data_IF_783227205952
#
_entry.id   IF_783227205952
#
_cell.length_a   1.000
_cell.length_b   1.000
_cell.length_c   1.000
_cell.angle_alpha   90.00
_cell.angle_beta   90.00
_cell.angle_gamma   90.00
#
_symmetry.space_group_name_H-M   'P 1'
#
loop_
_entity.id
_entity.type
_entity.pdbx_description
1 polymer ?
#
# COMPACT_ATOMS: atom_id res chain seq x y z
N UNK A 1 -31.71 16.40 35.50
CA UNK A 1 -30.66 17.10 34.20
C UNK A 1 -29.55 16.48 34.34
N UNK A 2 -29.23 15.38 33.65
CA UNK A 2 -28.16 15.09 32.50
C UNK A 2 -27.49 16.49 32.38
N UNK A 3 -25.58 16.53 32.43
CA UNK A 3 -25.27 15.37 31.45
C UNK A 3 -24.15 14.86 32.21
N UNK A 4 -23.36 13.71 32.34
CA UNK A 4 -22.16 13.36 32.15
C UNK A 4 -21.46 12.28 31.03
N UNK A 5 -21.68 12.90 29.72
CA UNK A 5 -21.23 12.45 29.02
C UNK A 5 -19.48 12.45 28.64
N UNK A 6 -19.23 10.93 29.24
CA UNK A 6 -17.70 10.65 29.01
C UNK A 6 -17.40 10.61 27.65
N UNK A 7 -16.54 11.19 27.17
CA UNK A 7 -15.84 10.98 25.73
C UNK A 7 -14.43 11.07 26.02
N UNK A 8 -13.98 9.76 25.60
CA UNK A 8 -12.62 9.93 25.73
C UNK A 8 -12.57 7.91 24.73
N UNK A 9 -12.17 7.75 23.60
CA UNK A 9 -11.95 6.70 22.96
C UNK A 9 -10.49 7.54 22.84
N UNK A 10 -9.92 6.84 23.69
CA UNK A 10 -8.19 6.54 23.71
C UNK A 10 -8.41 6.05 22.92
N UNK A 11 -7.81 6.14 22.08
CA UNK A 11 -7.09 4.59 21.15
C UNK A 11 -5.62 4.64 21.96
N UNK A 12 -5.57 3.27 22.51
CA UNK A 12 -4.48 2.97 23.41
C UNK A 12 -3.02 3.12 22.92
N UNK A 13 -2.57 4.07 22.05
CA UNK A 13 -1.54 4.04 21.71
C UNK A 13 -0.07 3.96 22.97
N UNK A 14 0.01 2.56 22.99
CA UNK A 14 1.28 2.32 23.67
C UNK A 14 2.86 2.78 23.12
N UNK A 15 3.81 3.29 24.44
CA UNK A 15 4.91 3.63 24.28
C UNK A 15 5.39 2.63 23.48
N UNK A 16 5.64 2.73 21.98
CA UNK A 16 6.62 1.78 20.63
C UNK A 16 5.53 1.49 20.08
N UNK A 17 4.24 1.52 19.91
CA UNK A 17 3.06 1.72 18.05
C UNK A 17 3.57 2.45 17.16
N UNK A 18 4.10 1.29 16.09
CA UNK A 18 4.45 2.03 15.28
C UNK A 18 3.24 2.23 13.73
N UNK A 19 2.93 3.24 13.52
CA UNK A 19 2.45 3.20 12.16
C UNK A 19 2.79 3.09 10.78
N UNK A 20 2.29 1.69 10.17
CA UNK A 20 2.64 1.11 8.76
C UNK A 20 1.48 1.56 8.24
N UNK A 21 1.72 2.24 6.81
CA UNK A 21 0.67 2.15 5.87
C UNK A 21 0.67 0.81 4.93
N UNK A 22 -0.44 0.83 4.70
CA UNK A 22 -0.49 -0.67 3.84
C UNK A 22 -0.43 -0.31 2.39
N UNK A 23 -0.27 -1.63 1.89
CA UNK A 23 -0.06 -1.26 0.23
C UNK A 23 -1.50 -1.83 -0.43
N UNK A 24 -2.06 -1.30 0.38
CA UNK A 24 -3.62 -1.61 0.01
C UNK A 24 -4.30 -0.45 0.27
N UNK A 25 -5.69 -0.01 -0.39
CA UNK A 25 -6.03 1.35 0.38
C UNK A 25 -7.35 0.82 0.59
N UNK A 26 -8.54 1.41 1.11
CA UNK A 26 -9.87 1.03 1.38
C UNK A 26 -11.00 1.10 0.01
N UNK A 27 -11.99 0.55 0.14
CA UNK A 27 -12.86 0.33 -0.48
C UNK A 27 -12.89 1.86 -1.21
N UNK A 28 -12.97 2.74 -0.87
CA UNK A 28 -13.01 4.24 -0.73
C UNK A 28 -11.80 5.03 -1.45
N UNK A 29 -10.66 4.32 -1.66
CA UNK A 29 -9.77 4.75 -2.38
C UNK A 29 -8.43 5.23 -1.51
N UNK A 30 -8.82 5.27 -0.24
CA UNK A 30 -8.06 6.44 0.93
C UNK A 30 -6.96 5.07 1.40
N UNK A 31 -5.63 5.87 1.94
CA UNK A 31 -4.90 5.33 2.76
C UNK A 31 -5.39 4.06 3.80
N UNK A 32 -4.78 3.52 3.92
CA UNK A 32 -4.90 2.21 5.10
C UNK A 32 -3.74 2.25 5.93
N UNK A 33 -3.70 2.03 7.00
CA UNK A 33 -3.02 2.39 8.47
C UNK A 33 -2.68 1.00 9.04
N UNK A 34 -1.99 0.43 9.61
CA UNK A 34 -1.45 -0.27 10.44
C UNK A 34 -1.07 0.40 11.88
N UNK A 35 -1.56 0.19 13.45
CA UNK A 35 -0.97 0.46 14.42
C UNK A 35 -0.32 -0.92 14.93
N UNK A 36 1.21 -0.84 14.72
CA UNK A 36 1.62 -2.50 15.40
C UNK A 36 2.59 -2.23 16.04
N UNK A 37 3.35 -3.20 16.92
CA UNK A 37 4.70 -3.18 17.86
C UNK A 37 5.76 -3.47 16.55
N UNK A 38 5.62 -3.67 15.31
CA UNK A 38 6.85 -4.23 14.78
C UNK A 38 7.49 -5.02 14.63
N UNK A 39 6.62 -6.38 15.15
CA UNK A 39 6.83 -7.28 15.74
C UNK A 39 6.58 -8.57 14.62
N UNK A 40 6.26 -7.81 13.68
CA UNK A 40 6.22 -8.88 12.40
C UNK A 40 4.82 -9.49 12.47
N UNK A 41 3.94 -9.08 13.30
CA UNK A 41 2.36 -9.31 13.33
C UNK A 41 1.66 -9.91 12.27
N UNK A 42 0.35 -10.60 12.27
CA UNK A 42 -0.23 -11.47 10.86
C UNK A 42 -0.67 -10.21 10.26
N UNK A 43 -0.93 -9.10 10.22
CA UNK A 43 -1.25 -8.14 9.01
C UNK A 43 0.26 -7.59 8.56
N UNK A 44 1.08 -7.48 8.97
CA UNK A 44 2.41 -6.80 8.98
C UNK A 44 2.86 -7.84 7.78
N UNK A 45 2.86 -9.42 8.26
CA UNK A 45 3.45 -10.59 6.89
C UNK A 45 2.14 -10.08 5.75
N UNK A 46 1.42 -10.09 6.06
CA UNK A 46 0.47 -9.85 4.72
C UNK A 46 0.45 -8.89 4.13
N UNK A 47 1.16 -7.59 4.44
CA UNK A 47 1.41 -6.51 4.19
C UNK A 47 3.02 -6.80 3.46
N UNK A 48 3.46 -7.45 3.96
CA UNK A 48 4.96 -8.04 3.06
C UNK A 48 4.80 -8.97 1.34
N UNK A 49 3.55 -9.56 2.03
CA UNK A 49 2.82 -10.86 0.87
C UNK A 49 2.40 -10.22 -0.48
N UNK A 50 1.72 -9.06 0.02
CA UNK A 50 0.78 -8.51 -0.77
C UNK A 50 1.73 -6.89 -1.68
N UNK A 51 2.87 -6.49 -0.77
CA UNK A 51 3.78 -5.87 -1.50
C UNK A 51 4.86 -6.67 -2.29
N UNK A 52 4.89 -7.81 -1.87
CA UNK A 52 5.80 -8.62 -3.35
C UNK A 52 4.88 -9.06 -4.18
N UNK A 53 3.75 -9.65 -4.12
CA UNK A 53 2.57 -9.71 -5.22
C UNK A 53 2.76 -8.64 -6.42
N UNK A 54 2.27 -7.24 -5.78
CA UNK A 54 2.33 -6.29 -6.46
C UNK A 54 3.15 -6.33 -7.04
N UNK A 55 4.72 -5.89 -6.83
CA UNK A 55 5.61 -5.65 -7.44
C UNK A 55 6.18 -6.53 -8.49
N UNK A 56 5.45 -8.13 -8.35
CA UNK A 56 5.72 -9.08 -9.39
C UNK A 56 5.03 -8.98 -10.22
N UNK A 57 3.87 -8.80 -10.42
CA UNK A 57 2.61 -8.35 -11.22
C UNK A 57 3.04 -7.31 -12.11
N UNK A 58 3.46 -5.98 -11.03
CA UNK A 58 4.62 -4.87 -11.83
C UNK A 58 5.76 -5.44 -13.04
N UNK A 59 6.31 -6.27 -12.32
CA UNK A 59 7.39 -6.73 -13.36
C UNK A 59 6.89 -7.81 -14.47
N UNK A 60 6.22 -8.13 -14.36
CA UNK A 60 5.26 -9.20 -15.41
C UNK A 60 4.57 -8.03 -16.53
N UNK A 61 3.86 -6.90 -16.15
CA UNK A 61 3.16 -6.31 -16.65
C UNK A 61 4.13 -5.11 -17.46
N UNK A 62 5.40 -4.82 -17.09
CA UNK A 62 5.96 -3.93 -17.58
C UNK A 62 7.21 -5.16 -18.92
N UNK A 63 7.34 -6.25 -18.45
CA UNK A 63 7.88 -7.01 -19.54
C UNK A 63 6.70 -7.18 -20.98
N UNK A 64 6.01 -7.60 -20.27
CA UNK A 64 4.57 -7.79 -21.76
C UNK A 64 4.27 -6.48 -22.74
N UNK A 65 4.10 -5.42 -22.04
CA UNK A 65 4.09 -4.24 -22.69
C UNK A 65 5.12 -3.50 -23.39
N UNK A 66 6.69 -3.71 -23.18
CA UNK A 66 7.60 -4.15 -23.67
C UNK A 66 7.66 -4.52 -25.28
N UNK A 67 7.34 -5.72 -25.31
CA UNK A 67 7.26 -6.44 -26.40
C UNK A 67 5.46 -6.33 -26.93
N UNK A 68 4.64 -6.00 -26.63
CA UNK A 68 3.92 -5.32 -27.31
C UNK A 68 3.62 -3.83 -27.83
N UNK A 69 4.37 -2.77 -27.23
CA UNK A 69 4.39 -1.51 -27.70
C UNK A 69 4.69 -1.24 -29.30
N UNK A 70 5.70 -1.68 -29.61
CA UNK A 70 6.18 -1.24 -31.24
C UNK A 70 5.06 -1.36 -32.27
N UNK A 71 4.19 -2.64 -32.11
CA UNK A 71 3.13 -2.92 -32.95
C UNK A 71 1.26 -2.77 -31.93
N UNK A 72 1.28 -2.26 -30.90
CA UNK A 72 0.12 -2.09 -30.07
C UNK A 72 -0.79 -1.85 -30.92
N UNK A 73 -2.09 -2.48 -31.12
CA UNK A 73 -3.32 -1.77 -31.46
C UNK A 73 -3.65 -0.25 -30.63
N UNK A 74 -4.15 0.64 -31.69
CA UNK A 74 -4.10 1.53 -30.87
C UNK A 74 -5.79 1.76 -29.92
N UNK A 75 -6.53 0.39 -29.65
CA UNK A 75 -7.52 0.15 -28.39
C UNK A 75 -6.63 -0.73 -27.42
N UNK A 76 -5.35 -1.07 -27.54
CA UNK A 76 -4.99 -1.57 -26.16
C UNK A 76 -4.08 -0.68 -25.54
N UNK A 77 -3.03 0.25 -26.51
CA UNK A 77 -2.41 1.33 -25.79
C UNK A 77 -3.79 2.09 -24.60
N UNK A 78 -4.27 2.68 -24.33
CA UNK A 78 -5.35 2.87 -23.10
C UNK A 78 -5.38 2.02 -22.01
N UNK A 79 -5.95 0.90 -22.71
CA UNK A 79 -5.37 -0.16 -21.37
C UNK A 79 -4.63 -0.18 -20.72
N UNK A 80 -3.60 -0.38 -21.59
CA UNK A 80 -2.12 -0.56 -21.06
C UNK A 80 -1.33 1.03 -20.55
N UNK A 81 -1.93 1.66 -21.02
CA UNK A 81 -1.62 3.38 -19.84
C UNK A 81 -2.12 3.32 -18.53
N UNK A 82 -3.45 2.69 -18.61
CA UNK A 82 -4.25 2.25 -17.86
C UNK A 82 -3.43 1.42 -16.60
N UNK A 83 -3.24 -0.01 -17.25
CA UNK A 83 -2.66 -0.75 -15.94
C UNK A 83 -1.41 -0.44 -15.41
N UNK A 84 -0.37 0.51 -16.31
CA UNK A 84 0.98 0.56 -16.04
C UNK A 84 1.09 1.90 -15.28
N UNK A 85 -0.11 2.97 -14.95
CA UNK A 85 -0.51 3.92 -13.98
C UNK A 85 -0.68 2.89 -12.62
N UNK A 86 -1.61 2.42 -12.68
CA UNK A 86 -1.65 1.26 -11.60
C UNK A 86 -0.85 0.95 -11.18
N UNK A 87 0.10 -0.14 -11.90
CA UNK A 87 1.09 -0.94 -11.32
C UNK A 87 2.40 -0.14 -10.88
N UNK A 88 2.19 1.54 -11.64
CA UNK A 88 3.18 2.86 -10.35
C UNK A 88 2.61 2.98 -9.54
N UNK A 89 1.26 3.26 -9.22
CA UNK A 89 0.78 3.95 -8.09
C UNK A 89 1.31 2.70 -6.99
N UNK A 90 1.31 1.52 -7.10
CA UNK A 90 1.28 0.46 -6.19
C UNK A 90 2.71 0.38 -5.49
N UNK A 91 3.62 0.44 -6.82
CA UNK A 91 4.65 1.10 -6.58
C UNK A 91 5.56 1.97 -5.66
N UNK A 92 4.30 3.27 -5.86
CA UNK A 92 5.14 4.14 -5.11
C UNK A 92 4.81 4.49 -3.83
N UNK A 93 3.32 4.13 -3.79
CA UNK A 93 2.76 3.31 -2.18
C UNK A 93 3.54 2.55 -1.54
N UNK A 94 4.63 1.13 -2.00
CA UNK A 94 5.11 0.63 -1.30
C UNK A 94 6.50 1.16 -0.69
N UNK A 95 6.94 2.01 -1.65
CA UNK A 95 8.01 3.14 -1.87
C UNK A 95 8.45 3.71 -0.46
N UNK A 96 7.05 4.15 -0.39
CA UNK A 96 6.55 5.47 0.81
C UNK A 96 6.66 4.48 1.84
N UNK A 97 5.70 2.99 2.19
CA UNK A 97 5.79 2.45 3.01
C UNK A 97 6.97 1.92 3.63
N UNK A 98 7.93 1.26 3.07
CA UNK A 98 9.28 0.79 3.13
C UNK A 98 10.06 2.16 3.47
N UNK A 99 9.91 3.08 2.67
CA UNK A 99 10.99 4.19 3.50
C UNK A 99 10.87 4.56 4.74
N UNK A 100 9.10 4.85 4.97
CA UNK A 100 8.88 5.47 6.26
C UNK A 100 9.22 4.22 7.87
N UNK A 101 9.07 2.69 7.34
CA UNK A 101 10.34 2.06 8.25
C UNK A 101 11.66 2.06 8.15
N UNK A 102 12.36 2.30 7.22
CA UNK A 102 13.77 2.36 6.97
C UNK A 102 14.31 4.02 7.63
N UNK A 103 13.09 4.65 7.71
CA UNK A 103 13.46 6.19 8.42
C UNK A 103 13.28 5.78 9.94
N UNK A 104 13.06 5.08 10.63
CA UNK A 104 12.68 4.24 11.69
C UNK A 104 14.14 3.69 12.63
N UNK A 105 14.93 2.67 11.60
CA UNK A 105 15.81 2.12 12.06
C UNK A 105 16.78 2.92 12.06
N UNK A 106 17.12 4.28 11.64
CA UNK A 106 18.14 5.05 11.68
C UNK A 106 17.82 6.31 12.69
#
# INVERSE_FOLDING_TARGET
MEPQAETGTEAFERPGDEVRLLPWASTEGKPCYLITDDQGGPVSRLADTTESIQLGMGTELLAHTHNLLPDAPRGELRFLAERLTEALGDALRIAESRGRRLRRLN
#
